data_IF_695513298889
#
_entry.id   IF_695513298889
#
_cell.length_a   1.000
_cell.length_b   1.000
_cell.length_c   1.000
_cell.angle_alpha   90.00
_cell.angle_beta   90.00
_cell.angle_gamma   90.00
#
_symmetry.space_group_name_H-M   'P 1'
#
loop_
_entity.id
_entity.type
_entity.pdbx_description
1 polymer ?
#
# COMPACT_ATOMS: atom_id res chain seq x y z
N UNK A 1 -0.72 33.32 30.64
CA UNK A 1 -1.54 32.51 31.58
C UNK A 1 -3.28 32.96 30.77
N UNK A 2 -4.12 32.43 29.95
CA UNK A 2 -5.51 32.89 29.65
C UNK A 2 -6.41 32.75 31.40
N UNK A 3 -6.31 33.59 32.42
CA UNK A 3 -7.47 33.60 33.06
C UNK A 3 -8.34 34.84 33.04
N UNK A 4 -9.82 34.02 32.47
CA UNK A 4 -11.19 34.94 32.37
C UNK A 4 -11.63 35.12 33.52
N UNK A 5 -12.59 36.33 33.73
CA UNK A 5 -13.78 36.18 34.55
C UNK A 5 -14.01 35.14 35.50
N UNK A 6 -14.73 34.57 34.14
CA UNK A 6 -15.72 33.09 34.49
C UNK A 6 -14.72 32.00 35.14
N UNK A 7 -13.47 31.86 35.04
CA UNK A 7 -12.94 31.01 35.60
C UNK A 7 -12.68 31.57 36.74
N UNK A 8 -12.38 32.80 37.48
CA UNK A 8 -12.46 33.77 38.10
C UNK A 8 -13.39 33.37 39.29
N UNK A 9 -14.43 33.31 38.67
CA UNK A 9 -15.27 33.11 39.85
C UNK A 9 -16.02 31.75 40.09
N UNK A 10 -15.77 31.01 38.83
CA UNK A 10 -15.60 29.23 39.32
C UNK A 10 -14.51 28.94 40.08
N UNK A 11 -14.02 29.58 40.17
CA UNK A 11 -12.47 29.07 41.36
C UNK A 11 -12.49 30.09 42.42
N UNK A 12 -13.63 30.58 43.00
CA UNK A 12 -14.06 31.17 44.33
C UNK A 12 -12.81 30.17 45.57
N UNK A 13 -12.62 31.05 46.14
CA UNK A 13 -12.74 30.73 47.66
C UNK A 13 -13.25 29.92 48.70
N UNK A 14 -13.19 29.04 48.78
CA UNK A 14 -14.26 27.87 49.39
C UNK A 14 -14.98 26.68 48.72
N UNK A 15 -14.77 27.11 47.39
CA UNK A 15 -15.10 25.75 46.68
C UNK A 15 -14.55 24.90 46.06
N UNK A 16 -14.64 23.85 46.41
CA UNK A 16 -13.99 22.70 46.14
C UNK A 16 -13.53 22.21 44.70
N UNK A 17 -12.23 22.10 44.41
CA UNK A 17 -11.39 21.54 42.59
C UNK A 17 -10.93 20.07 43.04
N UNK A 18 -11.47 19.53 41.70
CA UNK A 18 -10.86 18.52 41.44
C UNK A 18 -9.68 18.73 40.60
N UNK A 19 -8.45 19.05 40.41
CA UNK A 19 -7.54 18.72 39.39
C UNK A 19 -6.82 18.00 39.09
N UNK A 20 -6.58 17.53 37.65
CA UNK A 20 -5.86 16.63 37.05
C UNK A 20 -4.62 17.25 35.94
N UNK A 21 -3.56 16.37 36.08
CA UNK A 21 -2.36 17.32 35.40
C UNK A 21 -0.84 16.74 36.13
N UNK A 22 0.14 16.85 35.61
CA UNK A 22 1.80 17.06 36.05
C UNK A 22 1.45 18.21 37.01
N UNK A 23 2.23 17.30 38.26
CA UNK A 23 2.49 18.35 39.79
C UNK A 23 4.14 18.46 39.63
N UNK A 24 4.56 19.61 39.12
CA UNK A 24 5.80 20.02 39.13
C UNK A 24 6.09 21.26 40.45
N UNK A 25 7.96 20.85 40.30
CA UNK A 25 8.02 21.65 41.69
C UNK A 25 8.63 23.28 40.95
N UNK A 26 7.52 24.33 40.96
CA UNK A 26 7.42 25.84 41.19
C UNK A 26 8.62 26.05 42.14
N UNK A 27 8.47 27.60 41.90
CA UNK A 27 9.04 28.61 42.73
C UNK A 27 8.53 28.88 44.04
N UNK A 28 7.19 28.63 44.12
CA UNK A 28 6.28 28.80 45.30
C UNK A 28 5.87 27.46 45.82
N UNK A 29 6.09 26.54 45.26
CA UNK A 29 5.88 25.02 45.88
C UNK A 29 5.43 23.97 44.73
N UNK A 30 4.41 23.34 45.13
CA UNK A 30 3.57 22.05 43.69
C UNK A 30 2.91 23.11 43.07
N UNK A 31 3.26 22.85 41.86
CA UNK A 31 2.49 23.68 40.84
C UNK A 31 2.06 22.67 39.61
N UNK A 32 0.94 22.81 38.95
CA UNK A 32 0.19 22.51 38.07
C UNK A 32 -0.06 23.50 36.79
N UNK A 33 0.81 23.12 35.00
CA UNK A 33 0.63 24.01 34.44
C UNK A 33 -0.57 23.04 33.51
N UNK A 34 -1.94 24.33 33.31
CA UNK A 34 -2.65 24.15 32.82
C UNK A 34 -3.40 22.98 32.67
N UNK A 35 -3.85 22.25 34.34
CA UNK A 35 -4.65 21.16 34.68
C UNK A 35 -5.75 20.85 33.77
N UNK A 36 -6.56 19.97 33.67
CA UNK A 36 -7.51 19.90 34.11
C UNK A 36 -8.44 19.79 35.06
N UNK A 37 -9.35 20.60 35.30
CA UNK A 37 -10.25 20.95 36.72
C UNK A 37 -11.87 20.80 36.09
N UNK A 38 -12.32 20.20 37.41
CA UNK A 38 -13.53 20.50 37.70
C UNK A 38 -14.22 21.06 39.10
N UNK A 39 -14.87 21.91 38.84
CA UNK A 39 -15.47 22.62 40.42
C UNK A 39 -16.87 21.96 40.69
N UNK A 40 -16.32 21.22 41.72
CA UNK A 40 -17.65 20.59 42.63
C UNK A 40 -18.76 21.57 43.07
N UNK A 41 -20.23 21.44 43.20
CA UNK A 41 -21.07 21.54 43.55
C UNK A 41 -21.10 21.53 45.27
N UNK A 42 -21.64 21.89 45.94
CA UNK A 42 -21.49 22.32 47.56
C UNK A 42 -21.83 20.80 48.05
N UNK A 43 -22.49 19.47 47.77
CA UNK A 43 -23.19 18.57 48.15
C UNK A 43 -22.60 17.80 47.56
N UNK A 44 -21.80 17.42 46.70
CA UNK A 44 -21.98 15.99 46.45
C UNK A 44 -20.44 15.30 46.89
N UNK A 45 -19.94 14.17 47.08
CA UNK A 45 -19.56 13.47 47.48
C UNK A 45 -18.27 13.50 46.15
N UNK A 46 -17.28 13.29 45.79
CA UNK A 46 -16.07 13.06 44.60
C UNK A 46 -16.44 11.76 44.07
N UNK A 47 -17.53 11.67 42.90
CA UNK A 47 -17.53 10.77 41.95
C UNK A 47 -16.34 10.34 41.28
N UNK A 48 -15.60 9.78 41.87
CA UNK A 48 -14.47 9.27 41.52
C UNK A 48 -14.77 8.70 40.02
N UNK A 49 -14.61 8.92 38.78
CA UNK A 49 -14.77 8.51 37.80
C UNK A 49 -14.57 6.66 37.64
N UNK A 50 -15.57 6.30 37.95
CA UNK A 50 -15.72 4.81 37.82
C UNK A 50 -14.83 3.86 36.81
N UNK A 51 -14.55 5.18 35.51
CA UNK A 51 -13.02 4.74 34.05
C UNK A 51 -12.64 5.55 33.62
N UNK A 52 -11.18 4.45 33.49
CA UNK A 52 -10.40 5.97 33.10
C UNK A 52 -10.65 6.68 31.92
N UNK A 53 -9.87 7.69 31.84
CA UNK A 53 -10.31 9.15 30.83
C UNK A 53 -9.79 8.92 29.86
N UNK A 54 -10.51 8.73 28.60
CA UNK A 54 -9.86 8.12 27.16
C UNK A 54 -9.42 9.70 26.71
N UNK A 55 -8.27 9.33 26.15
CA UNK A 55 -7.06 10.21 25.11
C UNK A 55 -7.40 10.27 23.50
N UNK A 56 -7.98 11.15 22.64
CA UNK A 56 -8.09 10.44 21.37
C UNK A 56 -7.42 11.77 20.74
N UNK A 57 -7.29 10.87 19.36
CA UNK A 57 -6.16 11.68 18.61
C UNK A 57 -7.52 12.95 18.16
N UNK A 58 -6.84 14.35 18.08
CA UNK A 58 -7.27 15.68 18.02
C UNK A 58 -6.78 16.14 16.65
N UNK A 59 -7.86 16.61 15.07
CA UNK A 59 -7.16 17.87 14.59
C UNK A 59 -7.92 19.16 15.03
N UNK A 60 -7.15 19.86 14.56
CA UNK A 60 -6.79 21.55 14.39
C UNK A 60 -8.56 22.01 14.55
N UNK A 61 -9.44 22.30 15.61
CA UNK A 61 -10.27 22.91 15.95
C UNK A 61 -11.56 21.99 16.88
N UNK A 62 -11.00 20.53 17.21
CA UNK A 62 -11.52 19.81 17.98
C UNK A 62 -10.48 19.16 19.05
N UNK A 63 -11.95 20.05 20.37
CA UNK A 63 -11.41 19.72 21.70
C UNK A 63 -11.85 18.40 22.10
N UNK A 64 -10.43 17.43 22.85
CA UNK A 64 -10.94 16.67 24.29
C UNK A 64 -12.19 16.48 24.30
N UNK A 65 -12.47 17.33 24.88
CA UNK A 65 -13.92 17.66 26.11
C UNK A 65 -15.48 17.46 24.85
N UNK A 66 -14.83 17.85 23.72
CA UNK A 66 -16.23 17.31 22.64
C UNK A 66 -16.04 16.07 22.19
N UNK A 67 -15.02 15.77 22.53
CA UNK A 67 -15.03 13.91 21.34
C UNK A 67 -15.54 12.97 22.26
N UNK A 68 -14.58 13.23 23.42
CA UNK A 68 -15.54 12.31 24.99
C UNK A 68 -16.95 12.97 25.12
N UNK A 69 -17.53 14.03 25.15
CA UNK A 69 -19.11 14.24 24.98
C UNK A 69 -19.96 12.99 23.37
N UNK A 70 -19.31 13.37 22.85
CA UNK A 70 -19.89 12.13 21.44
C UNK A 70 -19.72 11.24 21.75
N UNK A 71 -18.45 10.64 22.14
CA UNK A 71 -18.35 9.24 22.88
C UNK A 71 -19.61 8.98 23.90
N UNK A 72 -19.47 9.56 24.93
CA UNK A 72 -20.51 9.14 25.86
C UNK A 72 -22.19 8.76 25.30
N UNK A 73 -21.96 10.11 24.56
CA UNK A 73 -23.90 9.93 23.43
C UNK A 73 -23.60 8.47 22.93
N UNK A 74 -22.61 8.40 21.95
CA UNK A 74 -22.79 7.06 21.22
C UNK A 74 -22.93 6.04 22.28
N UNK A 75 -22.07 5.77 22.98
CA UNK A 75 -22.12 4.72 24.05
C UNK A 75 -23.34 4.45 25.04
N UNK A 76 -23.98 6.04 24.78
CA UNK A 76 -25.49 5.92 25.61
C UNK A 76 -26.56 4.87 24.59
N UNK A 77 -26.64 5.51 23.38
CA UNK A 77 -27.24 4.56 22.02
C UNK A 77 -26.99 3.12 21.74
N UNK A 78 -25.62 2.61 21.91
CA UNK A 78 -25.66 1.53 22.21
C UNK A 78 -26.65 0.57 23.27
N UNK A 79 -26.98 1.59 24.39
CA UNK A 79 -28.45 0.53 25.21
C UNK A 79 -29.24 0.73 24.52
N UNK A 80 -29.46 1.60 24.12
CA UNK A 80 -31.08 1.39 23.21
C UNK A 80 -31.78 1.19 21.79
N UNK A 81 -30.18 1.06 21.06
CA UNK A 81 -29.58 0.57 19.64
C UNK A 81 -29.01 -0.87 19.61
N UNK A 82 -29.62 -1.90 19.57
CA UNK A 82 -28.64 -3.03 19.20
C UNK A 82 -28.65 -3.14 17.78
N UNK A 83 -26.59 -3.19 17.98
CA UNK A 83 -25.92 -3.90 16.70
C UNK A 83 -25.90 -4.58 16.85
N UNK A 84 -26.49 -5.53 15.51
CA UNK A 84 -26.38 -6.71 15.29
C UNK A 84 -25.00 -7.15 15.11
N UNK A 85 -24.88 -8.42 15.29
CA UNK A 85 -23.85 -9.34 15.28
C UNK A 85 -23.26 -9.83 13.47
N UNK A 86 -22.78 -9.19 13.35
CA UNK A 86 -21.96 -9.19 11.73
C UNK A 86 -21.17 -10.69 11.39
N UNK A 87 -20.67 -11.39 12.76
CA UNK A 87 -19.67 -12.68 12.48
C UNK A 87 -20.14 -13.72 12.48
N UNK A 88 -20.11 -14.36 11.88
CA UNK A 88 -20.27 -15.78 12.18
C UNK A 88 -20.30 -15.94 13.27
N UNK A 89 -21.34 -17.47 13.78
CA UNK A 89 -21.57 -17.58 15.14
C UNK A 89 -19.70 -18.50 15.36
N UNK A 90 -19.56 -19.29 14.27
CA UNK A 90 -18.65 -19.85 14.44
C UNK A 90 -16.89 -19.21 14.52
N UNK A 91 -16.84 -18.14 14.27
CA UNK A 91 -16.04 -16.92 14.60
C UNK A 91 -16.55 -15.97 15.57
N UNK A 92 -17.68 -15.95 16.50
CA UNK A 92 -17.36 -14.72 17.08
C UNK A 92 -17.73 -15.90 18.21
N UNK A 93 -18.07 -16.91 18.58
CA UNK A 93 -17.93 -18.16 19.87
C UNK A 93 -16.53 -17.40 20.46
N UNK A 94 -16.61 -17.15 21.83
CA UNK A 94 -16.00 -17.28 23.07
C UNK A 94 -14.70 -15.61 22.82
N UNK A 95 -16.04 -14.52 22.10
CA UNK A 95 -14.97 -13.39 21.41
C UNK A 95 -16.04 -12.70 22.51
N UNK A 96 -15.64 -11.36 23.24
CA UNK A 96 -16.29 -10.49 23.64
C UNK A 96 -16.74 -9.77 22.50
N UNK A 97 -18.41 -9.39 22.81
CA UNK A 97 -19.70 -8.91 21.95
C UNK A 97 -18.67 -7.58 21.85
N UNK A 98 -19.14 -7.44 20.57
CA UNK A 98 -18.99 -5.75 19.75
C UNK A 98 -19.56 -4.73 20.59
N UNK A 99 -20.81 -4.30 21.51
CA UNK A 99 -21.27 -3.28 22.45
C UNK A 99 -20.48 -3.60 23.55
N UNK A 100 -19.89 -4.19 24.01
CA UNK A 100 -18.83 -4.69 25.29
C UNK A 100 -17.71 -4.46 25.51
N UNK A 101 -17.06 -4.55 23.79
CA UNK A 101 -15.70 -4.46 23.33
C UNK A 101 -15.68 -2.69 23.35
N UNK A 102 -16.59 -2.04 22.06
CA UNK A 102 -16.42 -0.47 22.06
C UNK A 102 -16.59 0.07 23.63
N UNK A 103 -17.55 -0.36 24.31
CA UNK A 103 -17.75 0.34 25.55
C UNK A 103 -16.25 0.05 26.30
N UNK A 104 -15.54 -1.18 26.46
CA UNK A 104 -14.68 -1.13 27.40
C UNK A 104 -13.21 -0.32 26.88
N UNK A 105 -13.16 -0.32 25.29
CA UNK A 105 -12.15 0.70 24.96
C UNK A 105 -12.49 2.40 25.14
N UNK A 106 -13.95 2.53 24.91
CA UNK A 106 -14.14 4.28 25.08
C UNK A 106 -13.85 4.54 26.91
N UNK A 107 -14.65 3.45 27.40
CA UNK A 107 -14.34 3.54 29.37
C UNK A 107 -13.94 2.27 29.99
N UNK A 108 -12.47 2.80 29.94
CA UNK A 108 -11.96 1.24 30.53
C UNK A 108 -12.65 1.28 32.10
N UNK A 109 -12.15 0.30 32.66
CA UNK A 109 -12.69 0.31 33.66
C UNK A 109 -11.10 0.25 34.86
N UNK A 110 -10.83 0.72 35.54
CA UNK A 110 -9.73 1.11 36.73
C UNK A 110 -8.94 0.10 37.01
N UNK A 111 -9.91 -1.31 37.09
CA UNK A 111 -9.13 -2.41 37.24
C UNK A 111 -8.08 -2.98 36.07
N UNK A 112 -8.31 -2.49 35.00
CA UNK A 112 -8.14 -2.65 33.54
C UNK A 112 -6.35 -2.41 33.60
N UNK A 113 -5.34 -3.62 33.47
CA UNK A 113 -4.11 -3.36 33.17
C UNK A 113 -3.88 -2.42 31.45
N UNK A 114 -3.11 -1.49 32.27
CA UNK A 114 -2.66 -0.94 30.95
C UNK A 114 -1.81 -1.19 29.75
N UNK A 115 -1.08 -2.10 29.99
CA UNK A 115 -0.05 -2.95 29.69
C UNK A 115 -0.77 -4.11 28.76
N UNK A 116 -1.95 -4.49 28.66
CA UNK A 116 -2.41 -5.39 28.04
C UNK A 116 -2.85 -4.68 26.59
N UNK A 117 -3.78 -3.71 27.05
CA UNK A 117 -4.11 -2.90 26.11
C UNK A 117 -2.67 -1.86 24.95
N UNK A 118 -1.93 -1.48 25.98
CA UNK A 118 0.02 -1.13 25.11
C UNK A 118 -0.26 -1.78 24.38
N UNK A 119 -0.18 -3.60 24.68
CA UNK A 119 0.33 -4.56 23.97
C UNK A 119 -0.72 -5.37 22.63
N UNK A 120 -1.58 -4.67 22.47
CA UNK A 120 -2.92 -4.81 21.96
C UNK A 120 -3.41 -6.41 21.91
N UNK A 121 -3.43 -6.88 22.77
CA UNK A 121 -3.56 -8.16 23.85
C UNK A 121 -5.44 -8.43 24.08
N UNK A 122 -5.63 -7.16 24.40
CA UNK A 122 -6.88 -6.93 25.34
C UNK A 122 -8.14 -7.84 24.47
N UNK A 123 -8.97 -8.04 25.08
CA UNK A 123 -10.10 -9.13 24.28
C UNK A 123 -10.90 -8.52 23.65
N UNK A 124 -11.42 -7.04 23.81
CA UNK A 124 -11.94 -6.13 23.21
C UNK A 124 -11.45 -5.44 22.01
N UNK A 125 -9.59 -5.23 22.32
CA UNK A 125 -8.92 -4.65 20.83
C UNK A 125 -8.92 -5.98 19.97
N UNK A 126 -8.71 -7.10 20.42
CA UNK A 126 -8.74 -8.28 19.56
C UNK A 126 -10.10 -8.60 18.39
N UNK A 127 -11.31 -8.29 19.14
CA UNK A 127 -12.43 -8.48 18.40
C UNK A 127 -12.66 -7.24 17.73
N UNK A 128 -12.17 -6.31 17.77
CA UNK A 128 -12.22 -4.58 16.75
C UNK A 128 -11.10 -5.05 15.32
N UNK A 129 -9.79 -5.46 16.10
CA UNK A 129 -8.76 -5.92 15.41
C UNK A 129 -9.33 -6.82 14.15
N UNK A 130 -10.35 -7.71 14.59
CA UNK A 130 -10.57 -9.31 13.57
C UNK A 130 -11.60 -8.37 12.93
N UNK A 131 -12.52 -8.00 13.17
CA UNK A 131 -13.91 -6.79 12.63
C UNK A 131 -12.54 -6.24 11.22
N UNK A 132 -12.36 -5.15 11.66
CA UNK A 132 -11.61 -4.61 10.39
C UNK A 132 -10.56 -5.16 9.52
N UNK A 133 -9.88 -5.93 10.06
CA UNK A 133 -9.40 -6.88 9.45
C UNK A 133 -9.70 -7.75 8.27
N UNK A 134 -10.98 -8.80 9.13
CA UNK A 134 -12.41 -9.55 8.34
C UNK A 134 -12.86 -8.28 7.33
N UNK A 135 -13.25 -7.07 7.63
CA UNK A 135 -13.83 -6.09 6.10
C UNK A 135 -13.28 -5.86 5.66
N UNK A 136 -12.06 -5.58 5.61
CA UNK A 136 -10.86 -4.83 4.08
C UNK A 136 -10.54 -6.13 3.37
N UNK A 137 -10.01 -7.71 4.09
CA UNK A 137 -10.16 -8.55 3.26
C UNK A 137 -11.52 -9.39 2.78
N UNK A 138 -12.70 -8.97 3.41
CA UNK A 138 -13.96 -9.19 2.25
C UNK A 138 -14.37 -8.15 1.21
N UNK A 139 -13.44 -7.01 1.69
CA UNK A 139 -13.78 -5.72 0.44
C UNK A 139 -12.89 -6.27 -0.55
N UNK A 140 -11.79 -6.52 -0.35
CA UNK A 140 -10.80 -6.92 -1.36
C UNK A 140 -11.44 -7.87 -2.32
N UNK A 141 -11.81 -9.30 -1.80
CA UNK A 141 -12.36 -10.25 -2.25
C UNK A 141 -13.61 -10.14 -3.06
N UNK A 142 -14.09 -9.10 -2.30
CA UNK A 142 -15.49 -8.61 -3.71
C UNK A 142 -14.99 -7.72 -4.77
N UNK A 143 -13.54 -6.73 -4.52
CA UNK A 143 -13.37 -6.18 -5.62
C UNK A 143 -12.60 -6.90 -6.83
N UNK A 144 -12.21 -8.29 -6.21
CA UNK A 144 -11.19 -9.53 -7.02
C UNK A 144 -12.22 -9.97 -7.67
N UNK A 145 -14.07 -10.35 -7.19
CA UNK A 145 -14.59 -10.92 -7.84
C UNK A 145 -15.29 -10.27 -8.78
N UNK A 146 -15.67 -9.18 -8.53
CA UNK A 146 -16.04 -8.02 -9.49
C UNK A 146 -14.65 -7.63 -10.93
N UNK A 147 -13.84 -7.94 -10.68
CA UNK A 147 -12.61 -7.77 -11.41
C UNK A 147 -12.89 -8.93 -12.57
N UNK A 148 -13.36 -10.21 -11.95
CA UNK A 148 -13.23 -10.93 -13.04
C UNK A 148 -14.65 -10.86 -13.94
N UNK A 149 -15.42 -10.15 -13.77
CA UNK A 149 -16.33 -9.72 -14.24
C UNK A 149 -15.91 -9.49 -15.80
N UNK A 150 -15.25 -8.79 -15.59
CA UNK A 150 -14.80 -8.15 -17.05
C UNK A 150 -13.80 -9.40 -17.70
N UNK A 151 -14.00 -8.56 -19.43
CA UNK A 151 -13.03 -9.97 -20.10
C UNK A 151 -12.08 -8.78 -20.72
N UNK A 152 -10.96 -10.25 -20.78
CA UNK A 152 -9.48 -9.39 -21.06
C UNK A 152 -9.57 -10.75 -22.46
N UNK A 153 -8.90 -10.08 -23.43
CA UNK A 153 -8.25 -10.81 -24.89
C UNK A 153 -7.18 -12.27 -24.19
N UNK A 154 -7.74 -13.64 -24.55
CA UNK A 154 -7.26 -14.56 -24.56
C UNK A 154 -5.82 -14.11 -25.26
N UNK A 155 -4.62 -14.63 -24.81
CA UNK A 155 -3.61 -14.42 -25.21
C UNK A 155 -3.07 -15.78 -25.36
N UNK A 156 -3.21 -16.65 -26.51
CA UNK A 156 -2.71 -18.23 -26.44
C UNK A 156 -1.22 -18.11 -26.60
N UNK A 157 -1.27 -19.61 -26.37
CA UNK A 157 0.69 -19.73 -26.98
C UNK A 157 0.98 -19.41 -27.95
N UNK A 158 1.88 -18.39 -27.99
CA UNK A 158 2.90 -18.31 -29.22
C UNK A 158 4.20 -18.28 -28.65
N UNK A 159 5.32 -18.87 -28.85
CA UNK A 159 6.55 -18.87 -28.06
C UNK A 159 7.34 -18.46 -29.66
N UNK A 160 7.41 -18.19 -30.46
CA UNK A 160 8.11 -17.85 -31.36
C UNK A 160 8.97 -16.75 -31.25
N UNK A 161 8.40 -15.76 -30.44
CA UNK A 161 9.32 -14.63 -30.19
C UNK A 161 10.07 -14.61 -28.92
N UNK A 162 9.11 -14.98 -28.09
CA UNK A 162 10.20 -15.92 -26.81
C UNK A 162 10.97 -16.64 -27.18
N UNK A 163 11.30 -17.77 -27.86
CA UNK A 163 12.23 -18.42 -28.53
C UNK A 163 13.37 -18.39 -29.16
N UNK A 164 13.18 -16.82 -30.02
CA UNK A 164 14.06 -15.99 -30.85
C UNK A 164 15.03 -15.19 -29.85
N UNK A 165 14.05 -14.85 -28.62
CA UNK A 165 14.69 -13.65 -27.71
C UNK A 165 15.74 -14.31 -26.81
N UNK A 166 15.15 -15.82 -26.32
CA UNK A 166 16.00 -16.68 -25.16
C UNK A 166 17.50 -17.14 -26.34
N UNK A 167 17.14 -17.06 -27.03
CA UNK A 167 17.97 -17.81 -28.08
C UNK A 167 19.85 -16.66 -28.38
N UNK A 168 18.86 -15.25 -28.30
CA UNK A 168 19.77 -13.76 -28.75
C UNK A 168 20.66 -13.67 -27.03
N UNK A 169 20.05 -14.10 -26.19
CA UNK A 169 20.59 -13.33 -24.29
C UNK A 169 22.09 -14.28 -24.24
N UNK A 170 23.38 -13.74 -23.88
CA UNK A 170 24.16 -14.26 -22.93
C UNK A 170 24.00 -14.84 -21.88
N UNK A 171 22.46 -15.40 -21.78
CA UNK A 171 22.06 -16.07 -20.64
C UNK A 171 21.13 -17.02 -20.43
N UNK A 172 20.76 -18.31 -19.23
CA UNK A 172 19.33 -18.76 -19.88
C UNK A 172 18.69 -18.33 -18.46
N UNK A 173 17.53 -18.09 -18.13
CA UNK A 173 16.83 -17.95 -17.12
C UNK A 173 16.53 -18.61 -16.22
N UNK A 174 16.78 -18.82 -14.99
CA UNK A 174 16.91 -19.44 -13.49
C UNK A 174 15.45 -20.46 -13.92
N UNK A 175 15.38 -21.13 -13.11
CA UNK A 175 13.85 -21.90 -12.64
C UNK A 175 13.01 -21.08 -12.37
N UNK A 176 13.21 -20.45 -11.17
CA UNK A 176 12.26 -19.29 -10.42
C UNK A 176 11.67 -18.58 -11.84
N UNK A 177 12.32 -17.93 -12.68
CA UNK A 177 11.93 -17.14 -13.45
C UNK A 177 10.97 -17.42 -14.53
N UNK A 178 11.51 -19.09 -14.97
CA UNK A 178 11.05 -19.81 -15.53
C UNK A 178 9.51 -20.28 -15.19
N UNK A 179 9.25 -20.48 -13.67
CA UNK A 179 8.29 -20.83 -12.88
C UNK A 179 6.88 -19.40 -13.21
N UNK A 180 7.24 -18.29 -12.82
CA UNK A 180 6.96 -17.16 -12.56
C UNK A 180 6.02 -16.52 -14.00
N UNK A 181 7.53 -17.02 -15.59
CA UNK A 181 7.00 -16.24 -16.36
C UNK A 181 5.47 -17.59 -16.99
N UNK A 182 5.65 -18.68 -16.74
CA UNK A 182 4.54 -20.09 -16.75
C UNK A 182 3.00 -19.82 -16.24
N UNK A 183 3.57 -19.35 -14.62
CA UNK A 183 2.31 -18.43 -14.14
C UNK A 183 1.51 -17.71 -15.04
N UNK A 184 2.73 -16.30 -15.62
CA UNK A 184 1.87 -15.53 -16.04
C UNK A 184 1.02 -16.05 -17.63
N UNK A 185 2.00 -16.56 -18.37
CA UNK A 185 1.39 -17.08 -19.38
C UNK A 185 0.48 -17.86 -19.56
N UNK A 186 0.05 -18.03 -18.23
CA UNK A 186 -1.46 -19.64 -17.92
C UNK A 186 -2.35 -18.31 -17.93
N UNK A 187 -1.85 -16.98 -17.06
CA UNK A 187 -2.94 -16.23 -16.72
C UNK A 187 -3.34 -15.47 -17.84
N UNK A 188 -2.45 -15.20 -18.59
CA UNK A 188 -3.05 -14.26 -19.77
C UNK A 188 -4.20 -15.09 -20.94
N UNK A 189 -3.68 -16.46 -20.66
CA UNK A 189 -4.40 -17.22 -22.07
C UNK A 189 -6.05 -17.43 -21.14
N UNK A 190 -6.19 -16.97 -20.41
CA UNK A 190 -7.85 -16.67 -19.84
C UNK A 190 -8.60 -15.47 -20.76
N UNK A 191 -10.00 -15.55 -20.72
CA UNK A 191 -10.61 -14.65 -21.05
C UNK A 191 -10.73 -13.94 -19.71
N UNK A 192 -10.49 -14.14 -18.78
CA UNK A 192 -10.38 -12.69 -17.55
C UNK A 192 -9.05 -12.01 -17.42
N UNK A 193 -8.96 -10.22 -17.19
CA UNK A 193 -7.91 -9.27 -16.97
C UNK A 193 -7.22 -10.28 -15.75
N UNK A 194 -5.73 -10.71 -16.06
CA UNK A 194 -4.53 -10.88 -15.51
C UNK A 194 -4.47 -10.04 -14.32
N UNK A 195 -4.41 -10.25 -13.31
CA UNK A 195 -3.93 -9.21 -12.48
C UNK A 195 -3.17 -9.94 -11.50
N UNK A 196 -1.60 -10.17 -11.53
CA UNK A 196 -0.55 -10.18 -10.72
C UNK A 196 0.43 -9.32 -10.71
N UNK A 197 1.08 -10.14 -9.23
CA UNK A 197 2.11 -9.13 -8.56
C UNK A 197 3.62 -10.23 -8.46
N UNK A 198 4.28 -9.48 -9.13
CA UNK A 198 5.87 -10.33 -8.98
C UNK A 198 6.63 -9.58 -8.48
N UNK A 199 7.03 -10.37 -7.41
CA UNK A 199 8.03 -9.70 -6.54
C UNK A 199 9.17 -10.65 -6.54
N UNK A 200 10.57 -10.13 -6.48
CA UNK A 200 12.12 -10.09 -6.58
C UNK A 200 12.78 -9.12 -6.23
N UNK A 201 13.80 -9.56 -5.36
CA UNK A 201 14.76 -8.82 -4.97
C UNK A 201 15.27 -8.18 -6.62
N UNK A 202 16.14 -6.54 -5.96
CA UNK A 202 16.67 -5.73 -7.30
C UNK A 202 17.42 -6.96 -8.15
N UNK A 203 17.94 -7.14 -8.48
CA UNK A 203 18.38 -7.85 -10.02
C UNK A 203 17.91 -9.19 -9.95
N UNK A 204 17.27 -9.86 -9.31
CA UNK A 204 16.16 -10.96 -10.01
C UNK A 204 15.99 -11.25 -11.56
N UNK A 205 15.85 -10.35 -11.99
CA UNK A 205 15.38 -10.27 -13.22
C UNK A 205 14.12 -10.51 -13.55
N UNK A 206 13.48 -9.53 -12.84
CA UNK A 206 11.65 -8.93 -12.99
C UNK A 206 11.59 -8.57 -14.51
N UNK A 207 12.50 -7.85 -14.91
CA UNK A 207 12.53 -7.71 -16.37
C UNK A 207 12.70 -8.25 -17.40
N UNK A 208 13.74 -9.42 -17.16
CA UNK A 208 13.48 -10.37 -18.16
C UNK A 208 12.11 -11.19 -18.42
N UNK A 209 11.13 -11.71 -17.34
CA UNK A 209 9.81 -11.87 -16.84
C UNK A 209 9.02 -11.06 -17.38
N UNK A 210 9.20 -9.71 -17.28
CA UNK A 210 8.09 -8.79 -18.14
C UNK A 210 8.10 -8.97 -19.78
N UNK A 211 9.62 -8.50 -20.06
CA UNK A 211 9.95 -8.63 -21.46
C UNK A 211 9.05 -9.92 -22.11
N UNK A 212 9.28 -11.29 -21.60
CA UNK A 212 8.53 -12.32 -22.05
C UNK A 212 7.29 -12.42 -21.87
N UNK A 213 6.51 -11.48 -21.05
CA UNK A 213 5.07 -11.21 -20.88
C UNK A 213 4.87 -10.14 -22.13
N UNK A 214 5.05 -9.29 -22.15
CA UNK A 214 5.17 -8.35 -22.96
C UNK A 214 5.16 -9.33 -24.58
N UNK A 215 6.51 -10.19 -25.49
CA UNK A 215 6.28 -10.51 -26.25
C UNK A 215 5.16 -11.70 -27.03
N UNK A 216 4.62 -12.34 -25.65
CA UNK A 216 3.75 -12.79 -25.95
C UNK A 216 2.19 -11.83 -26.28
N UNK A 217 2.21 -10.38 -25.94
CA UNK A 217 1.62 -9.82 -26.04
C UNK A 217 1.24 -8.94 -27.44
N UNK A 218 2.70 -8.86 -28.00
CA UNK A 218 2.88 -8.77 -28.90
C UNK A 218 2.91 -9.72 -30.06
N UNK A 219 3.35 -10.73 -30.10
CA UNK A 219 2.97 -11.90 -30.97
C UNK A 219 1.86 -12.32 -31.50
N UNK A 220 0.62 -11.15 -30.79
CA UNK A 220 -0.64 -11.50 -30.73
C UNK A 220 -1.22 -10.06 -31.81
N UNK A 221 -0.05 -9.29 -32.36
CA UNK A 221 -0.18 -7.67 -32.66
C UNK A 221 -1.00 -6.90 -31.82
N UNK A 222 -0.57 -6.90 -30.41
CA UNK A 222 -1.02 -6.13 -29.69
C UNK A 222 0.00 -5.24 -29.19
N UNK A 223 -0.56 -4.09 -28.46
CA UNK A 223 0.51 -3.15 -27.68
C UNK A 223 0.96 -3.39 -26.37
N UNK A 224 1.86 -2.86 -25.75
CA UNK A 224 1.94 -3.07 -24.26
C UNK A 224 2.64 -1.81 -23.74
N UNK A 225 2.31 -1.63 -22.82
CA UNK A 225 2.33 -0.43 -21.72
C UNK A 225 3.43 -0.68 -20.58
N UNK A 226 4.78 -0.41 -20.40
CA UNK A 226 5.27 0.00 -19.43
C UNK A 226 5.20 1.30 -18.60
N UNK A 227 4.92 1.38 -17.36
CA UNK A 227 4.95 2.46 -16.79
C UNK A 227 6.51 2.02 -15.74
N UNK A 228 6.79 3.40 -15.71
CA UNK A 228 7.81 3.22 -14.25
C UNK A 228 7.63 4.16 -13.59
N UNK A 229 7.93 4.93 -12.16
CA UNK A 229 7.91 5.81 -11.59
C UNK A 229 8.64 7.34 -11.45
N UNK A 230 10.24 7.01 -12.04
CA UNK A 230 10.71 7.85 -12.26
C UNK A 230 11.41 7.79 -13.66
N UNK A 231 11.57 9.28 -14.54
CA UNK A 231 12.08 9.36 -15.88
C UNK A 231 13.37 8.03 -15.73
N UNK A 232 14.39 8.56 -14.92
CA UNK A 232 15.20 7.26 -15.28
C UNK A 232 15.31 5.98 -15.00
N UNK A 233 14.46 5.15 -14.44
CA UNK A 233 14.12 3.92 -14.50
C UNK A 233 13.70 3.59 -15.72
N UNK A 234 12.27 4.57 -16.09
CA UNK A 234 11.78 4.42 -17.40
C UNK A 234 12.55 4.86 -18.24
N UNK A 235 13.39 5.13 -18.25
CA UNK A 235 14.85 5.29 -19.76
C UNK A 235 15.81 3.99 -19.34
N UNK A 236 16.17 3.35 -18.46
CA UNK A 236 16.98 2.09 -18.26
C UNK A 236 15.96 0.87 -18.69
N UNK A 237 14.36 0.92 -18.21
CA UNK A 237 13.45 -0.27 -18.77
C UNK A 237 13.85 0.00 -20.57
N UNK A 238 13.76 1.25 -20.77
CA UNK A 238 13.46 1.66 -22.84
C UNK A 238 15.11 1.08 -23.08
N UNK A 239 15.82 1.42 -23.06
CA UNK A 239 17.06 1.01 -23.35
C UNK A 239 17.20 -0.50 -23.42
N UNK A 240 16.77 -1.12 -21.95
CA UNK A 240 16.91 -2.64 -22.23
C UNK A 240 16.11 -3.47 -23.02
N UNK A 241 14.86 -2.90 -22.84
CA UNK A 241 13.66 -3.50 -23.84
C UNK A 241 14.16 -3.53 -25.61
N UNK A 242 14.56 -1.95 -25.76
CA UNK A 242 15.63 -1.45 -27.06
C UNK A 242 16.42 -2.43 -27.42
N UNK A 243 16.98 -3.01 -26.62
CA UNK A 243 18.37 -3.66 -27.08
C UNK A 243 17.73 -5.03 -27.23
N UNK A 244 17.01 -5.67 -26.09
CA UNK A 244 16.37 -7.35 -26.63
C UNK A 244 15.23 -7.31 -27.62
N UNK A 245 15.04 -5.98 -28.35
CA UNK A 245 13.84 -6.29 -29.29
C UNK A 245 14.22 -5.94 -30.57
N UNK A 246 15.10 -4.81 -30.78
CA UNK A 246 15.28 -4.84 -31.87
C UNK A 246 15.98 -6.07 -32.44
N UNK A 247 16.58 -6.80 -32.33
CA UNK A 247 17.31 -8.06 -33.13
C UNK A 247 15.43 -8.89 -33.98
N UNK A 248 14.48 -8.71 -33.18
CA UNK A 248 13.05 -9.31 -33.25
C UNK A 248 12.29 -8.43 -34.38
N UNK A 249 12.82 -7.11 -34.95
CA UNK A 249 12.10 -6.27 -35.48
C UNK A 249 11.12 -5.36 -34.58
N UNK A 250 11.28 -5.56 -33.83
CA UNK A 250 9.88 -4.81 -32.47
C UNK A 250 10.16 -3.33 -31.83
N UNK A 251 10.03 -2.70 -32.12
CA UNK A 251 9.63 -0.85 -31.73
C UNK A 251 9.55 -0.39 -30.55
N UNK A 252 10.48 0.10 -29.77
CA UNK A 252 10.33 0.60 -28.48
C UNK A 252 9.99 2.20 -28.35
N UNK A 253 8.71 2.69 -28.04
CA UNK A 253 8.59 3.75 -27.91
C UNK A 253 8.43 4.21 -26.71
N UNK A 254 9.08 5.87 -26.27
CA UNK A 254 9.35 6.93 -24.87
C UNK A 254 8.48 7.50 -24.84
N UNK A 255 7.70 7.73 -23.92
CA UNK A 255 6.86 8.80 -23.02
C UNK A 255 7.04 9.14 -21.97
N UNK A 256 8.03 10.13 -22.17
CA UNK A 256 8.17 10.87 -20.93
C UNK A 256 7.40 12.49 -20.48
N UNK A 257 7.02 12.83 -19.54
CA UNK A 257 6.72 14.27 -19.43
C UNK A 257 7.79 15.58 -19.66
N UNK A 258 8.42 15.34 -19.70
CA UNK A 258 9.62 16.66 -20.42
C UNK A 258 9.62 16.28 -22.10
N UNK A 259 9.16 15.33 -22.32
CA UNK A 259 9.01 15.49 -23.63
C UNK A 259 8.10 16.28 -24.36
N UNK A 260 8.03 17.43 -25.76
CA UNK A 260 7.55 18.51 -25.73
C UNK A 260 7.19 18.76 -27.38
N UNK A 261 6.25 19.00 -27.90
CA UNK A 261 6.27 19.72 -29.50
C UNK A 261 6.04 18.56 -30.23
N UNK A 262 6.57 18.66 -31.38
CA UNK A 262 6.18 18.00 -32.62
C UNK A 262 7.18 16.21 -32.09
N UNK A 263 7.84 16.45 -31.80
CA UNK A 263 8.46 14.85 -31.05
C UNK A 263 7.36 13.56 -30.63
N UNK A 264 7.02 14.18 -29.26
CA UNK A 264 5.67 13.62 -28.72
C UNK A 264 4.60 13.46 -29.76
N UNK A 265 3.90 14.57 -30.21
CA UNK A 265 3.21 14.33 -30.99
C UNK A 265 3.32 12.95 -32.00
N UNK A 266 4.60 12.47 -32.83
CA UNK A 266 4.48 12.14 -33.83
C UNK A 266 4.75 10.44 -32.75
N UNK A 267 5.17 10.48 -31.39
CA UNK A 267 5.57 9.43 -30.91
C UNK A 267 3.72 8.81 -30.57
N UNK A 268 2.88 9.74 -29.96
CA UNK A 268 1.56 9.68 -29.71
C UNK A 268 0.72 8.99 -31.19
N UNK A 269 1.06 9.68 -32.26
CA UNK A 269 0.52 9.30 -33.87
C UNK A 269 0.89 7.83 -33.84
N UNK A 270 2.10 7.28 -33.99
CA UNK A 270 2.62 6.21 -33.93
C UNK A 270 2.25 5.08 -32.82
N UNK A 271 1.90 5.58 -31.73
CA UNK A 271 1.03 4.59 -30.66
C UNK A 271 0.01 3.99 -31.47
N UNK A 272 -1.26 5.45 -31.59
CA UNK A 272 -2.27 5.32 -32.35
C UNK A 272 -2.50 4.52 -33.44
N UNK A 273 -1.57 4.49 -34.31
CA UNK A 273 -1.67 3.99 -35.43
C UNK A 273 -0.82 2.65 -35.26
N UNK A 274 -0.86 1.50 -34.15
CA UNK A 274 -0.17 0.34 -33.99
C UNK A 274 1.33 0.28 -34.13
N UNK A 275 1.94 1.48 -34.86
CA UNK A 275 3.71 0.99 -35.12
C UNK A 275 4.54 0.82 -34.18
N UNK A 276 3.76 1.40 -32.74
CA UNK A 276 4.93 0.99 -31.42
C UNK A 276 4.33 0.18 -30.82
N UNK A 277 4.58 -1.45 -30.73
CA UNK A 277 4.24 -2.42 -29.58
C UNK A 277 4.56 -2.28 -28.84
N UNK A 278 5.61 -1.42 -27.95
CA UNK A 278 6.11 -1.61 -26.74
C UNK A 278 5.98 -0.20 -26.13
N UNK A 279 5.60 0.70 -25.71
CA UNK A 279 5.58 1.48 -24.80
C UNK A 279 6.22 1.66 -23.60
N UNK A 280 7.46 2.73 -22.89
CA UNK A 280 7.86 2.74 -22.24
C UNK A 280 7.86 4.32 -21.24
N UNK A 281 7.30 4.24 -20.39
CA UNK A 281 7.53 5.29 -19.76
C UNK A 281 7.15 5.98 -18.38
N UNK A 282 6.97 7.02 -18.30
CA UNK A 282 6.26 7.43 -16.72
C UNK A 282 4.47 7.68 -16.85
N UNK A 283 4.02 7.99 -15.81
CA UNK A 283 2.47 8.35 -15.82
C UNK A 283 2.31 9.23 -17.20
N UNK A 284 2.98 9.84 -18.03
CA UNK A 284 2.68 10.78 -19.08
C UNK A 284 1.69 9.54 -20.21
N UNK A 285 2.33 8.60 -19.98
CA UNK A 285 1.93 7.43 -20.52
C UNK A 285 0.46 7.33 -20.56
N UNK A 286 -0.25 7.67 -19.49
CA UNK A 286 -2.13 7.42 -19.29
C UNK A 286 -2.87 8.63 -19.50
N UNK A 287 -2.16 9.77 -19.77
CA UNK A 287 -2.62 11.39 -20.08
C UNK A 287 -3.73 10.67 -21.37
N UNK A 288 -4.93 11.44 -21.12
CA UNK A 288 -6.10 11.65 -22.19
C UNK A 288 -5.78 11.40 -23.96
N UNK A 289 -4.45 12.73 -23.71
CA UNK A 289 -4.09 12.39 -25.25
C UNK A 289 -3.22 11.09 -25.91
N UNK A 290 -2.92 10.15 -25.01
CA UNK A 290 -2.40 8.81 -26.19
C UNK A 290 -3.39 7.92 -25.96
N UNK A 291 -3.78 7.42 -27.12
CA UNK A 291 -4.64 6.41 -27.49
C UNK A 291 -4.11 5.33 -28.35
N UNK A 292 -4.35 4.54 -27.38
CA UNK A 292 -3.70 2.78 -27.85
C UNK A 292 -4.23 2.41 -28.95
N UNK A 293 -3.67 1.63 -29.90
CA UNK A 293 -4.61 0.48 -31.06
C UNK A 293 -4.31 -0.75 -30.25
N UNK A 294 -4.96 -1.61 -29.25
CA UNK A 294 -5.19 -3.13 -29.07
C UNK A 294 -4.00 -3.05 -27.97
N UNK A 295 -3.99 -2.30 -26.51
CA UNK A 295 -3.69 -2.69 -25.38
C UNK A 295 -3.55 -3.85 -24.91
N UNK A 296 -3.45 -4.26 -24.81
CA UNK A 296 -3.69 -5.84 -23.89
C UNK A 296 -2.51 -6.35 -22.50
N UNK A 297 -1.47 -5.85 -22.46
CA UNK A 297 -0.79 -5.84 -21.48
C UNK A 297 -0.60 -4.04 -20.69
N UNK A 298 -0.71 -4.50 -19.68
CA UNK A 298 -0.04 -3.18 -18.96
C UNK A 298 1.11 -3.41 -17.82
N UNK A 299 2.43 -2.82 -17.83
CA UNK A 299 3.32 -3.33 -16.92
C UNK A 299 3.17 -2.08 -16.06
N UNK A 300 3.30 -2.43 -14.35
CA UNK A 300 3.52 -1.42 -13.47
C UNK A 300 4.85 -2.15 -12.77
N UNK A 301 6.29 -1.21 -12.64
CA UNK A 301 7.08 -1.11 -12.00
C UNK A 301 7.11 -0.19 -10.63
N UNK A 302 7.54 -1.00 -9.52
CA UNK A 302 7.26 -0.12 -7.95
C UNK A 302 5.92 0.55 -7.69
N UNK A 303 5.16 -0.34 -7.57
CA UNK A 303 3.76 0.58 -7.58
C UNK A 303 3.65 0.97 -6.29
N UNK A 304 4.11 0.68 -5.63
CA UNK A 304 4.26 1.46 -4.28
C UNK A 304 4.05 3.07 -4.48
N UNK A 305 4.82 3.19 -5.44
CA UNK A 305 5.01 4.82 -5.57
C UNK A 305 3.93 5.38 -6.60
N UNK A 306 2.83 4.83 -6.76
CA UNK A 306 1.57 5.09 -7.46
C UNK A 306 -0.02 5.05 -6.62
N UNK A 307 -0.63 5.93 -6.50
CA UNK A 307 -1.85 5.82 -5.95
C UNK A 307 -2.82 5.10 -6.24
N UNK A 308 -3.82 5.09 -6.20
CA UNK A 308 -5.29 3.94 -6.24
C UNK A 308 -5.97 4.86 -7.42
N UNK A 309 -5.83 6.17 -7.24
CA UNK A 309 -6.65 6.45 -8.31
C UNK A 309 -5.41 6.73 -9.92
N UNK A 310 -4.53 6.59 -9.84
CA UNK A 310 -3.50 6.17 -10.92
C UNK A 310 -3.92 4.78 -11.60
N UNK A 311 -3.84 3.56 -10.69
CA UNK A 311 -4.02 2.51 -11.14
C UNK A 311 -5.87 2.50 -11.65
N UNK A 312 -6.98 2.79 -11.18
CA UNK A 312 -7.81 2.77 -11.86
C UNK A 312 -8.04 3.82 -13.07
N UNK A 313 -7.61 4.87 -13.26
CA UNK A 313 -6.99 5.46 -14.91
C UNK A 313 -6.44 4.47 -15.62
N UNK A 314 -5.23 3.68 -15.10
CA UNK A 314 -4.58 2.69 -16.18
C UNK A 314 -5.34 1.61 -16.79
N UNK A 315 -6.81 1.44 -15.50
CA UNK A 315 -7.91 0.07 -15.93
C UNK A 315 -8.55 -0.04 -16.81
N UNK A 316 -9.24 1.67 -16.35
CA UNK A 316 -10.05 2.25 -17.33
C UNK A 316 -9.70 2.93 -19.09
N UNK A 317 -8.73 3.27 -19.53
CA UNK A 317 -7.91 3.39 -20.01
C UNK A 317 -7.40 2.89 -21.36
N UNK A 318 -7.27 1.14 -20.06
CA UNK A 318 -7.01 0.42 -21.56
C UNK A 318 -8.31 -0.23 -22.02
N UNK A 319 -9.19 0.01 -21.89
CA UNK A 319 -10.89 -0.32 -22.01
C UNK A 319 -10.57 -0.31 -23.72
N UNK A 320 -10.64 -1.55 -24.26
CA UNK A 320 -11.28 -1.41 -25.41
C UNK A 320 -11.80 -2.35 -26.12
N UNK A 321 -13.04 -2.04 -26.75
CA UNK A 321 -14.03 -2.80 -27.40
C UNK A 321 -14.68 -3.84 -26.32
N UNK A 322 -14.60 -3.42 -25.29
CA UNK A 322 -15.01 -4.52 -23.90
C UNK A 322 -14.19 -5.14 -23.75
N UNK A 323 -12.95 -5.31 -24.11
CA UNK A 323 -11.78 -5.97 -23.24
C UNK A 323 -10.96 -5.17 -22.32
N UNK A 324 -10.46 -5.62 -21.54
CA UNK A 324 -9.60 -5.13 -20.39
C UNK A 324 -8.07 -5.59 -20.40
N UNK A 325 -7.00 -4.62 -20.47
CA UNK A 325 -5.70 -4.95 -20.52
C UNK A 325 -5.49 -6.13 -19.65
N UNK A 326 -4.64 -7.08 -19.74
CA UNK A 326 -3.82 -7.73 -18.61
C UNK A 326 -2.66 -7.01 -17.40
N UNK A 327 -3.05 -6.97 -16.37
CA UNK A 327 -1.68 -6.25 -15.68
C UNK A 327 -0.93 -7.04 -15.07
N UNK A 328 0.10 -6.86 -15.20
CA UNK A 328 1.52 -7.10 -14.66
C UNK A 328 2.67 -6.37 -13.81
N UNK A 329 2.09 -6.08 -12.34
CA UNK A 329 3.14 -5.89 -10.90
C UNK A 329 4.25 -5.85 -10.97
N UNK A 330 4.97 -5.25 -10.53
CA UNK A 330 6.73 -5.59 -10.20
C UNK A 330 6.91 -5.02 -8.97
N UNK A 331 8.00 -5.57 -7.85
CA UNK A 331 8.33 -4.55 -7.34
C UNK A 331 9.29 -5.18 -6.50
N UNK A 332 10.59 -4.81 -6.02
CA UNK A 332 11.83 -5.16 -5.78
C UNK A 332 11.57 -5.61 -4.00
N UNK A 333 10.31 -4.47 -3.13
CA UNK A 333 10.29 -4.82 -2.35
C UNK A 333 10.09 -6.43 -1.73
N UNK A 334 10.55 -6.75 -0.54
CA UNK A 334 9.88 -8.33 -0.05
C UNK A 334 8.54 -7.77 0.51
N UNK A 335 7.46 -8.03 -0.13
CA UNK A 335 6.16 -8.35 1.28
C UNK A 335 6.32 -9.23 1.71
N UNK A 336 5.58 -9.39 3.09
CA UNK A 336 5.33 -10.95 3.76
C UNK A 336 4.37 -11.62 3.08
N UNK A 337 4.48 -12.87 2.51
CA UNK A 337 3.24 -13.38 2.14
C UNK A 337 2.01 -13.24 2.53
N UNK A 338 1.67 -13.17 3.93
CA UNK A 338 0.99 -12.81 4.70
C UNK A 338 0.33 -11.61 4.35
N UNK A 339 1.33 -10.46 4.71
CA UNK A 339 0.94 -9.29 4.06
C UNK A 339 0.35 -8.70 2.86
N UNK A 340 1.04 -9.81 1.62
CA UNK A 340 0.67 -10.19 0.29
C UNK A 340 -0.41 -10.18 0.31
N UNK A 341 -1.39 -11.25 0.87
CA UNK A 341 -2.14 -11.41 0.85
C UNK A 341 -3.33 -10.65 1.26
N UNK A 342 -3.19 -9.97 2.48
CA UNK A 342 -3.88 -8.80 2.95
C UNK A 342 -4.30 -7.27 2.24
N UNK A 343 -3.09 -6.88 1.59
CA UNK A 343 -2.46 -5.86 1.64
C UNK A 343 -2.76 -5.21 -0.01
N UNK A 344 -2.74 -6.95 -0.47
CA UNK A 344 -3.02 -7.04 -2.28
C UNK A 344 -4.05 -8.28 -2.55
N UNK A 345 -4.93 -8.14 -1.91
CA UNK A 345 -5.64 -9.72 -1.98
C UNK A 345 -6.50 -9.67 -3.56
N UNK A 346 -6.44 -8.71 -4.10
CA UNK A 346 -6.94 -8.57 -5.72
C UNK A 346 -6.08 -8.97 -6.31
N UNK A 347 -4.29 -9.46 -5.97
CA UNK A 347 -3.02 -9.94 -6.90
C UNK A 347 -2.89 -10.84 -6.81
N UNK A 348 -3.04 -11.68 -7.77
CA UNK A 348 -2.31 -13.01 -7.83
C UNK A 348 -0.76 -12.82 -7.29
N UNK A 349 -0.30 -13.91 -6.66
CA UNK A 349 1.17 -13.19 -6.45
C UNK A 349 2.33 -14.46 -6.88
N UNK A 350 3.66 -14.25 -7.66
CA UNK A 350 4.25 -15.27 -7.98
C UNK A 350 5.94 -13.89 -7.30
N UNK A 351 7.08 -14.99 -6.69
CA UNK A 351 7.60 -14.66 -6.21
C UNK A 351 9.18 -15.38 -6.63
N UNK A 352 10.26 -14.37 -7.32
CA UNK A 352 11.48 -15.31 -8.05
C UNK A 352 12.41 -14.85 -6.80
N UNK A 353 12.43 -16.36 -6.68
CA UNK A 353 13.58 -16.47 -4.89
C UNK A 353 14.85 -17.28 -5.58
N UNK A 354 15.25 -16.90 -6.88
CA UNK A 354 16.48 -17.37 -7.27
C UNK A 354 17.52 -15.95 -7.63
N UNK A 355 18.84 -15.81 -7.33
CA UNK A 355 19.44 -15.05 -7.89
C UNK A 355 20.33 -15.75 -9.50
N UNK A 356 20.23 -14.40 -10.49
CA UNK A 356 21.02 -15.29 -11.45
C UNK A 356 22.43 -15.58 -11.58
N UNK A 357 22.62 -16.71 -12.39
CA UNK A 357 24.03 -16.87 -12.01
C UNK A 357 25.23 -16.36 -12.30
N UNK A 358 26.00 -15.80 -11.21
CA UNK A 358 27.28 -15.15 -10.83
C UNK A 358 26.94 -14.34 -10.25
N UNK A 359 26.02 -13.88 -9.68
CA UNK A 359 25.75 -13.13 -8.47
C UNK A 359 25.75 -13.42 -6.96
N UNK A 360 26.77 -13.07 -6.31
CA UNK A 360 27.30 -12.81 -5.00
C UNK A 360 26.42 -12.21 -4.10
N UNK A 361 25.72 -13.34 -2.82
CA UNK A 361 25.47 -12.74 -2.02
C UNK A 361 26.04 -11.51 -1.14
N UNK A 362 24.77 -10.35 -1.05
CA UNK A 362 25.37 -8.70 0.03
C UNK A 362 25.97 -9.27 1.16
N UNK A 363 26.57 -9.72 1.48
CA UNK A 363 27.04 -9.72 3.20
C UNK A 363 26.60 -7.96 4.28
N UNK A 364 25.82 -8.01 4.77
CA UNK A 364 25.20 -6.69 5.38
C UNK A 364 25.41 -6.67 7.12
N UNK A 365 26.18 -6.14 7.31
CA UNK A 365 27.09 -5.73 8.36
C UNK A 365 26.08 -4.67 9.51
N UNK A 366 25.79 -5.17 10.57
CA UNK A 366 25.44 -3.73 11.69
C UNK A 366 26.79 -3.09 12.50
N UNK A 367 27.26 -2.19 12.34
CA UNK A 367 28.41 -1.71 12.83
C UNK A 367 27.76 -0.26 13.40
N UNK A 368 28.40 -0.32 14.86
CA UNK A 368 28.23 0.70 16.13
C UNK A 368 29.07 2.14 14.65
N UNK A 369 28.28 3.27 15.50
CA UNK A 369 28.50 4.21 14.72
C UNK A 369 30.06 5.21 15.07
N UNK A 370 30.35 4.78 16.35
CA UNK A 370 31.70 5.02 16.68
C UNK A 370 32.74 4.66 15.31
N UNK A 371 32.58 3.86 15.10
CA UNK A 371 33.60 2.55 13.65
C UNK A 371 33.24 3.48 12.05
N UNK A 372 32.50 4.61 12.85
CA UNK A 372 31.77 5.20 11.12
C UNK A 372 33.05 5.76 10.75
N UNK A 373 34.65 6.13 10.94
CA UNK A 373 35.69 6.54 10.31
C UNK A 373 36.04 5.28 9.43
N UNK A 374 36.31 3.98 10.02
CA UNK A 374 36.94 2.66 9.41
C UNK A 374 35.47 2.29 8.29
N UNK A 375 34.68 2.85 8.28
CA UNK A 375 33.93 2.48 7.13
C UNK A 375 34.15 3.12 6.01
N UNK A 376 34.58 4.72 6.25
CA UNK A 376 34.45 5.67 5.41
C UNK A 376 36.33 5.25 4.09
N UNK A 377 36.72 5.09 5.34
CA UNK A 377 38.43 4.36 4.97
C UNK A 377 38.06 3.05 4.06
N UNK A 378 37.32 1.96 4.41
CA UNK A 378 37.03 1.10 3.46
C UNK A 378 36.30 1.14 1.95
N UNK A 379 35.75 2.32 2.70
CA UNK A 379 35.23 2.56 1.46
C UNK A 379 35.68 3.24 0.26
N UNK A 380 36.48 4.28 0.50
CA UNK A 380 37.36 4.65 0.01
C UNK A 380 38.17 3.65 -0.83
N UNK A 381 39.48 3.16 0.12
CA UNK A 381 40.35 2.12 -0.48
C UNK A 381 39.83 0.92 -1.66
N UNK A 382 38.26 0.74 -1.39
CA UNK A 382 37.41 -0.20 -2.59
C UNK A 382 36.72 0.77 -3.92
N UNK A 383 36.29 2.07 -3.58
CA UNK A 383 36.81 3.12 -4.82
C UNK A 383 38.26 2.91 -5.55
N UNK A 384 39.57 2.92 -5.11
CA UNK A 384 40.57 3.12 -5.39
C UNK A 384 41.10 1.76 -6.18
N UNK A 385 40.40 0.97 -5.97
CA UNK A 385 40.79 -0.59 -6.98
C UNK A 385 39.84 -0.77 -8.10
#
# INVERSE_FOLDING_TARGET
FNFNAAMKNSLATGRRVLAYGEAKRGKFGAEMIHPEYRVQGDMSTPELQETLTPVYPTTEGIKQATLRKLTDQALELLETCAISELLPPELAQGMMSLPEALRTLHRPPPSLQLSELESGKHPAQQRLILEELLAHNLSMLALRAGAQRYHALPLSANDTLKTQLLASLPFKPTGAQARVTAEIERDMALDVPMMRLVQGDVGSGKTLVAALAALRAIAHGKQVALMAPTELLAEQHANNFRSWFAPLGIEVGWLAGKQKGKARQAQQEAIANGEVQMIVGTHAIFQEQVQFNGLALVIIDEQHRFGVHQRLALWEKGQQQGFHPHQLIMTATPIPRTLAMTAYADLDTSVIDELPPGRTPVTTVAIPDTRRSDIIDRVRNACTQ
#
